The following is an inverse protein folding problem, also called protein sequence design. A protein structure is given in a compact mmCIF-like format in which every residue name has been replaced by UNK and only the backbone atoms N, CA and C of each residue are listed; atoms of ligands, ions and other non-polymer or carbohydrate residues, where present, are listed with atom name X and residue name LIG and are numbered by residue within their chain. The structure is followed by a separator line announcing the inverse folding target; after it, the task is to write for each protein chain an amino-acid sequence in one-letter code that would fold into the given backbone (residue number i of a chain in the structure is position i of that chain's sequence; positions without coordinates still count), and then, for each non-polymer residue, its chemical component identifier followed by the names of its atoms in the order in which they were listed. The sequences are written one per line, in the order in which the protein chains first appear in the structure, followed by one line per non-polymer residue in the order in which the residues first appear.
data_IF_560075910701
#
_entry.id   IF_560075910701
#
_cell.length_a   1.000
_cell.length_b   1.000
_cell.length_c   1.000
_cell.angle_alpha   90.00
_cell.angle_beta   90.00
_cell.angle_gamma   90.00
#
_symmetry.space_group_name_H-M   'P 1'
#
loop_
_entity.id
_entity.type
_entity.pdbx_description
1 polymer ?
#
# COMPACT_ATOMS: atom_id res chain seq x y z
N UNK A 1 -12.35 11.96 3.78
CA UNK A 1 -11.72 12.30 2.38
C UNK A 1 -12.42 13.76 1.94
N UNK A 2 -13.17 14.00 1.89
CA UNK A 2 -13.85 15.39 1.35
C UNK A 2 -12.66 16.13 1.31
N UNK A 3 -12.48 16.22 2.93
CA UNK A 3 -11.48 17.44 3.34
C UNK A 3 -10.39 17.10 2.52
N UNK A 4 -10.13 15.94 2.67
CA UNK A 4 -8.65 15.68 2.20
C UNK A 4 -8.25 15.96 0.28
N UNK A 5 -9.31 15.45 -0.40
CA UNK A 5 -9.69 15.72 -1.79
C UNK A 5 -9.53 17.14 -1.75
N UNK A 6 -10.33 18.12 -1.27
CA UNK A 6 -10.20 19.62 -1.24
C UNK A 6 -8.56 19.96 -1.49
N UNK A 7 -8.66 19.71 -0.09
CA UNK A 7 -6.75 20.12 0.00
C UNK A 7 -5.99 19.95 -1.01
N UNK A 8 -5.76 18.46 -1.54
CA UNK A 8 -5.36 18.56 -2.71
C UNK A 8 -5.96 18.93 -4.29
N UNK A 9 -6.83 19.14 -4.33
CA UNK A 9 -7.56 19.81 -5.54
C UNK A 9 -8.09 18.63 -6.42
N UNK A 10 -8.51 17.73 -5.71
CA UNK A 10 -8.83 16.34 -6.50
C UNK A 10 -10.37 16.44 -6.44
N UNK A 11 -11.00 16.73 -7.77
CA UNK A 11 -12.81 16.79 -8.02
C UNK A 11 -12.78 15.13 -8.53
N UNK A 12 -13.20 14.25 -8.11
CA UNK A 12 -13.63 13.15 -8.85
C UNK A 12 -14.95 13.46 -9.65
N UNK A 13 -15.38 14.98 -9.86
CA UNK A 13 -16.59 15.30 -10.74
C UNK A 13 -16.26 15.96 -11.82
N UNK A 14 -15.11 15.85 -12.32
CA UNK A 14 -14.05 16.61 -13.67
C UNK A 14 -14.08 15.25 -14.32
N UNK A 15 -14.46 15.75 -15.19
CA UNK A 15 -14.40 14.44 -17.04
C UNK A 15 -13.15 14.14 -16.77
N UNK A 16 -11.94 14.63 -16.45
CA UNK A 16 -10.87 13.96 -17.00
C UNK A 16 -10.58 13.49 -15.20
N UNK A 17 -10.79 13.65 -14.19
CA UNK A 17 -10.40 13.16 -13.27
C UNK A 17 -11.18 11.72 -12.81
N UNK A 18 -12.68 11.90 -13.13
CA UNK A 18 -13.40 10.40 -13.80
C UNK A 18 -12.73 9.33 -14.91
N UNK A 19 -11.87 10.26 -15.56
CA UNK A 19 -10.64 9.04 -16.35
C UNK A 19 -10.27 9.05 -15.53
N UNK A 20 -9.30 9.48 -14.27
CA UNK A 20 -8.07 8.94 -14.00
C UNK A 20 -8.16 8.59 -12.65
N UNK A 21 -9.29 7.95 -12.59
CA UNK A 21 -10.06 7.34 -10.73
C UNK A 21 -9.01 5.67 -10.93
N UNK A 22 -8.07 5.32 -11.54
CA UNK A 22 -7.17 4.34 -10.88
C UNK A 22 -7.75 2.98 -12.52
N UNK A 23 -8.43 3.22 -13.11
CA UNK A 23 -8.94 2.02 -14.20
C UNK A 23 -7.69 1.64 -14.55
N UNK A 24 -7.25 0.45 -15.06
CA UNK A 24 -6.32 -0.55 -15.62
C UNK A 24 -5.20 0.18 -14.78
N UNK A 25 -5.05 0.79 -13.69
CA UNK A 25 -4.41 0.33 -12.48
C UNK A 25 -3.85 -0.44 -11.55
N UNK A 26 -3.28 -1.38 -11.07
CA UNK A 26 -2.75 -2.38 -10.08
C UNK A 26 -1.91 -2.01 -9.11
N UNK A 27 -2.08 -1.51 -8.30
CA UNK A 27 -1.68 -1.30 -6.90
C UNK A 27 -1.32 -2.63 -6.05
N UNK A 28 -0.01 -2.76 -5.64
CA UNK A 28 0.22 -3.26 -4.50
C UNK A 28 0.27 -2.77 -3.21
N UNK A 29 -0.25 -3.69 -2.27
CA UNK A 29 -0.71 -2.57 -0.84
C UNK A 29 0.59 -3.75 0.41
N UNK A 30 1.57 -3.19 0.56
CA UNK A 30 2.21 -3.82 1.64
C UNK A 30 1.85 -3.17 3.22
N UNK A 31 1.16 -3.78 4.05
CA UNK A 31 0.35 -3.49 5.45
C UNK A 31 -0.04 -4.34 6.37
N UNK A 32 -0.67 -4.40 7.18
CA UNK A 32 -1.28 -5.39 8.25
C UNK A 32 -2.28 -6.28 7.26
N UNK A 33 -2.71 -6.34 6.01
CA UNK A 33 -3.63 -6.99 5.52
C UNK A 33 -5.00 -6.46 4.71
N UNK A 34 -6.05 -6.90 4.51
CA UNK A 34 -7.25 -6.46 3.78
C UNK A 34 -8.22 -6.97 4.67
N UNK A 35 -9.38 -6.20 5.52
CA UNK A 35 -10.35 -7.22 5.82
C UNK A 35 -12.22 -6.97 4.58
N UNK A 36 -12.44 -8.36 4.44
CA UNK A 36 -13.83 -8.34 3.21
C UNK A 36 -14.28 -6.67 3.51
N UNK A 37 -14.70 -5.75 2.57
CA UNK A 37 -15.72 -5.00 2.47
C UNK A 37 -15.98 -4.66 1.06
N UNK A 38 -17.36 -4.38 1.01
CA UNK A 38 -18.55 -4.30 -0.22
C UNK A 38 -17.41 -2.94 -0.99
N UNK A 39 -16.49 -2.46 -0.74
CA UNK A 39 -16.09 -1.52 -1.19
C UNK A 39 -15.00 -1.57 -2.04
N UNK A 40 -14.22 -2.83 -2.24
CA UNK A 40 -13.19 -3.86 -2.88
C UNK A 40 -13.77 -4.93 -3.53
N UNK A 41 -15.00 -4.87 -3.47
CA UNK A 41 -16.02 -6.29 -4.39
C UNK A 41 -15.23 -6.10 -6.21
N UNK A 42 -14.42 -7.76 -5.70
CA UNK A 42 -14.13 -7.75 -7.65
C UNK A 42 -13.11 -6.99 -7.83
N UNK A 43 -12.15 -6.06 -6.81
CA UNK A 43 -10.95 -5.75 -7.37
C UNK A 43 -9.48 -6.11 -6.97
N UNK A 44 -9.80 -6.71 -5.34
CA UNK A 44 -8.85 -7.55 -4.82
C UNK A 44 -8.15 -9.36 -5.99
N UNK A 45 -6.98 -8.85 -6.87
CA UNK A 45 -6.10 -9.71 -7.41
C UNK A 45 -5.51 -10.74 -7.11
N UNK A 46 -5.00 -10.31 -6.00
CA UNK A 46 -4.02 -11.12 -5.18
C UNK A 46 -3.84 -10.57 -4.23
N UNK A 47 -3.41 -12.14 -3.21
CA UNK A 47 -3.25 -11.72 -1.87
C UNK A 47 -1.51 -12.79 -1.10
N UNK A 48 -1.17 -12.20 -0.42
CA UNK A 48 0.24 -12.62 0.08
C UNK A 48 0.38 -12.38 1.55
N UNK A 49 0.57 -13.09 2.38
CA UNK A 49 0.84 -13.13 3.71
C UNK A 49 1.94 -14.06 4.32
N UNK A 50 3.02 -13.03 4.67
CA UNK A 50 4.10 -13.11 5.20
C UNK A 50 4.43 -13.09 6.72
N UNK A 51 3.63 -13.29 7.18
CA UNK A 51 3.31 -13.09 8.67
C UNK A 51 2.86 -14.49 9.29
N UNK A 52 2.20 -15.15 8.36
CA UNK A 52 0.88 -16.17 9.02
C UNK A 52 0.89 -17.40 8.40
N UNK A 53 1.38 -16.79 7.01
CA UNK A 53 1.06 -17.59 5.69
C UNK A 53 0.09 -18.09 5.56
N UNK A 54 -1.22 -17.71 5.62
CA UNK A 54 -2.78 -17.71 5.29
C UNK A 54 -2.90 -17.33 4.15
N UNK A 55 -4.05 -18.23 3.46
CA UNK A 55 -4.17 -18.47 1.88
C UNK A 55 -5.54 -17.58 2.16
N UNK A 56 -6.44 -17.17 3.05
CA UNK A 56 -7.55 -15.83 2.87
C UNK A 56 -7.22 -14.48 3.47
N UNK A 57 -7.64 -14.04 2.56
CA UNK A 57 -7.65 -12.45 2.94
C UNK A 57 -8.93 -12.34 4.33
N UNK A 58 -7.61 -11.34 5.23
CA UNK A 58 -7.42 -10.72 6.07
C UNK A 58 -7.31 -9.77 6.68
N UNK A 59 -7.51 -8.90 7.90
CA UNK A 59 -6.89 -7.96 8.56
C UNK A 59 -7.31 -7.96 10.36
N UNK A 60 -6.19 -7.71 10.91
CA UNK A 60 -6.70 -8.65 12.25
C UNK A 60 -6.08 -6.91 13.32
N UNK A 61 -5.98 -6.04 12.22
CA UNK A 61 -4.82 -5.00 12.90
C UNK A 61 -6.12 -4.02 12.48
N UNK A 62 -6.72 -4.03 11.09
CA UNK A 62 -7.52 -2.53 10.52
C UNK A 62 -6.66 -1.53 9.85
N UNK A 63 -5.87 -1.46 10.35
CA UNK A 63 -4.73 -0.12 9.76
C UNK A 63 -4.46 -0.78 8.11
N UNK A 64 -4.08 -1.32 7.55
CA UNK A 64 -4.21 -2.01 5.81
C UNK A 64 -5.34 -1.82 5.56
N UNK A 65 -6.59 -2.19 6.24
CA UNK A 65 -7.78 -1.74 5.21
C UNK A 65 -8.16 -0.42 5.28
N UNK A 66 -7.86 0.66 6.57
CA UNK A 66 -7.75 1.93 5.89
C UNK A 66 -7.00 2.55 5.04
N UNK A 67 -5.83 2.28 5.36
CA UNK A 67 -4.66 3.00 4.15
C UNK A 67 -5.83 2.70 2.39
N UNK A 68 -5.76 1.09 2.43
CA UNK A 68 -6.56 1.03 1.37
C UNK A 68 -7.64 1.30 1.05
N UNK A 69 -8.69 1.32 1.73
CA UNK A 69 -9.81 2.56 1.78
C UNK A 69 -9.81 4.08 1.27
N UNK A 70 -8.50 4.37 1.73
CA UNK A 70 -8.50 5.93 1.54
C UNK A 70 -7.98 5.79 0.08
N UNK A 71 -6.89 4.92 -0.13
CA UNK A 71 -6.17 4.26 -1.58
C UNK A 71 -7.28 4.08 -2.87
N UNK A 72 -8.00 3.02 -2.75
CA UNK A 72 -8.84 2.87 -3.27
C UNK A 72 -10.69 1.99 -3.17
N UNK A 73 -11.30 2.40 -2.16
CA UNK A 73 -12.27 2.06 -1.56
C UNK A 73 -13.21 3.28 -2.64
N UNK A 74 -14.04 2.20 -3.20
CA UNK A 74 -15.37 2.65 -4.22
C UNK A 74 -16.78 3.76 -3.51
N UNK A 75 -16.32 3.33 -2.30
CA UNK A 75 -17.76 4.20 -1.49
C UNK A 75 -19.71 3.35 -1.96
N UNK A 76 -18.88 2.34 -2.29
CA UNK A 76 -20.64 2.17 -2.25
C UNK A 76 -21.28 1.27 -1.39
N UNK A 77 -20.73 1.09 -0.11
CA UNK A 77 -21.26 0.60 0.94
C UNK A 77 -21.91 2.38 1.57
N UNK A 78 -21.73 3.28 1.07
CA UNK A 78 -22.36 4.67 1.25
C UNK A 78 -22.44 5.47 0.33
N UNK A 79 -23.01 4.88 -0.91
CA UNK A 79 -23.38 5.44 -1.73
C UNK A 79 -22.44 6.30 -2.74
N UNK A 80 -20.99 6.22 -3.00
CA UNK A 80 -20.08 7.00 -2.96
C UNK A 80 -19.37 8.13 -2.43
N UNK A 81 -20.17 8.20 -0.85
CA UNK A 81 -19.64 9.44 -0.46
C UNK A 81 -18.24 9.58 0.02
N UNK A 82 -17.91 8.22 0.69
CA UNK A 82 -16.68 7.64 0.79
C UNK A 82 -15.13 7.05 0.19
N UNK A 83 -15.43 7.57 -0.95
CA UNK A 83 -14.72 6.69 -1.98
C UNK A 83 -13.13 7.32 -1.95
N UNK A 84 -12.28 6.38 -2.38
CA UNK A 84 -10.81 6.37 -1.94
C UNK A 84 -10.49 7.76 -3.38
N UNK A 85 -9.36 7.71 -3.49
CA UNK A 85 -8.62 8.41 -4.65
C UNK A 85 -8.71 7.64 -6.06
N UNK A 86 -8.14 6.02 -5.83
CA UNK A 86 -8.18 5.25 -6.87
C UNK A 86 -9.33 4.39 -7.29
N UNK A 87 -10.73 4.84 -7.17
CA UNK A 87 -11.53 3.87 -6.43
C UNK A 87 -11.80 3.07 -7.59
N UNK A 88 -11.23 2.30 -8.99
CA UNK A 88 -11.37 1.58 -9.87
C UNK A 88 -10.01 0.96 -10.22
N UNK A 89 -8.74 1.05 -9.37
CA UNK A 89 -7.72 0.66 -8.87
C UNK A 89 -7.70 -1.21 -9.03
N UNK A 90 -7.19 -1.81 -9.52
CA UNK A 90 -7.06 -3.21 -9.00
C UNK A 90 -6.03 -3.21 -8.02
N UNK A 91 -6.08 -4.42 -6.83
CA UNK A 91 -5.53 -4.22 -5.43
C UNK A 91 -4.62 -5.74 -5.72
N UNK A 92 -3.57 -5.62 -5.23
CA UNK A 92 -2.92 -6.55 -4.68
C UNK A 92 -2.54 -6.55 -3.34
N UNK A 93 -2.97 -7.29 -2.29
CA UNK A 93 -3.09 -7.11 -0.68
C UNK A 93 -1.40 -8.05 -0.22
N UNK A 94 -0.43 -7.42 0.21
CA UNK A 94 0.68 -8.16 1.17
C UNK A 94 1.03 -8.00 2.37
N UNK A 95 0.03 -8.59 3.11
CA UNK A 95 0.15 -8.79 4.06
C UNK A 95 1.36 -8.77 5.19
N UNK A 96 2.33 -7.71 5.40
CA UNK A 96 3.68 -8.12 6.09
C UNK A 96 4.06 -7.17 7.54
N UNK A 97 2.71 -7.13 7.75
CA UNK A 97 2.50 -6.64 9.52
C UNK A 97 1.59 -7.34 10.30
N UNK A 98 1.75 -7.41 11.44
CA UNK A 98 0.67 -8.55 12.06
C UNK A 98 -0.31 -7.66 12.91
N UNK A 99 -1.35 -8.23 13.62
CA UNK A 99 -2.28 -7.59 14.71
C UNK A 99 -1.85 -6.26 15.31
N UNK A 100 -0.63 -6.19 16.15
CA UNK A 100 0.20 -4.86 16.44
C UNK A 100 0.61 -4.05 15.42
N UNK A 101 0.28 -3.79 14.46
CA UNK A 101 1.14 -2.89 13.17
C UNK A 101 2.43 -3.25 12.95
N UNK A 102 3.41 -4.31 13.42
CA UNK A 102 4.74 -4.53 13.29
C UNK A 102 4.86 -5.48 12.70
N UNK A 103 6.07 -5.64 12.13
CA UNK A 103 6.70 -6.17 11.07
C UNK A 103 8.45 -6.41 11.31
N UNK A 104 8.86 -7.77 10.78
CA UNK A 104 10.05 -7.73 10.80
C UNK A 104 10.76 -7.15 9.19
N UNK A 105 12.01 -6.53 9.39
CA UNK A 105 12.33 -6.21 7.68
C UNK A 105 12.73 -7.91 7.14
N UNK A 106 12.43 -8.68 7.23
CA UNK A 106 12.34 -9.94 6.93
C UNK A 106 10.92 -10.80 6.00
N UNK A 107 10.03 -10.17 6.48
CA UNK A 107 8.95 -10.28 6.28
C UNK A 107 8.71 -9.48 5.22
N UNK A 108 8.95 -8.02 5.33
CA UNK A 108 8.72 -7.35 4.34
C UNK A 108 9.60 -7.01 2.93
N UNK A 109 10.74 -7.83 3.32
CA UNK A 109 11.50 -8.12 2.31
C UNK A 109 11.23 -9.50 1.42
N UNK A 110 10.37 -10.07 1.95
CA UNK A 110 9.60 -11.29 1.71
C UNK A 110 8.35 -10.67 0.88
N UNK A 111 8.00 -9.74 1.35
CA UNK A 111 6.80 -9.28 0.30
C UNK A 111 7.06 -8.23 -1.58
N UNK A 112 8.53 -7.43 -0.55
CA UNK A 112 8.94 -6.37 -2.12
C UNK A 112 9.52 -7.76 -2.70
N UNK A 113 10.17 -8.95 -2.60
CA UNK A 113 10.35 -9.85 -3.02
C UNK A 113 9.53 -10.74 -4.29
N UNK A 114 8.22 -11.26 -3.37
CA UNK A 114 6.88 -11.60 -3.68
C UNK A 114 6.28 -10.90 -5.13
N UNK A 115 6.18 -9.51 -4.83
CA UNK A 115 5.47 -8.63 -5.89
C UNK A 115 6.46 -8.43 -6.67
N UNK A 116 8.26 -8.14 -7.08
CA UNK A 116 9.14 -8.29 -8.29
C UNK A 116 8.40 -9.44 -9.26
N UNK A 117 8.18 -10.64 -8.20
CA UNK A 117 8.55 -11.90 -8.83
C UNK A 117 7.06 -12.28 -10.05
N UNK A 118 5.85 -11.57 -9.53
CA UNK A 118 4.42 -11.41 -9.53
C UNK A 118 3.96 -9.94 -10.12
N UNK A 119 4.73 -8.70 -10.29
CA UNK A 119 4.54 -7.79 -11.23
C UNK A 119 4.10 -8.20 -12.52
N UNK A 120 4.23 -8.93 -13.24
CA UNK A 120 3.97 -8.61 -14.85
C UNK A 120 2.73 -9.99 -14.50
N UNK A 121 2.45 -10.81 -14.10
CA UNK A 121 1.21 -11.79 -13.97
C UNK A 121 -0.02 -10.90 -13.50
N UNK A 122 0.30 -9.80 -12.50
CA UNK A 122 -0.94 -9.04 -11.96
C UNK A 122 -0.50 -7.66 -12.80
N UNK A 123 0.23 -7.51 -13.24
CA UNK A 123 0.32 -5.65 -13.94
C UNK A 123 0.34 -4.47 -12.96
N UNK A 124 1.50 -5.27 -11.92
CA UNK A 124 1.35 -3.97 -10.82
C UNK A 124 2.64 -2.86 -11.42
N UNK A 125 1.99 -1.89 -10.89
CA UNK A 125 1.91 -0.50 -11.65
C UNK A 125 2.49 0.22 -10.41
N UNK A 126 1.74 0.36 -8.85
CA UNK A 126 2.58 1.13 -8.48
C UNK A 126 2.24 -0.09 -6.55
N UNK A 127 3.18 0.34 -5.85
CA UNK A 127 3.20 -0.16 -4.36
C UNK A 127 3.00 1.13 -3.19
N UNK A 128 2.61 0.38 -2.94
CA UNK A 128 2.88 1.22 -1.24
C UNK A 128 2.83 0.23 -0.06
N UNK A 129 3.83 1.56 0.61
CA UNK A 129 4.54 0.30 1.76
C UNK A 129 4.20 1.11 2.46
N UNK A 130 3.71 1.53 3.54
CA UNK A 130 2.72 2.11 4.57
C UNK A 130 3.90 1.35 5.95
N UNK A 131 5.08 1.12 5.48
CA UNK A 131 5.72 0.33 6.83
C UNK A 131 7.01 1.75 6.97
N UNK A 132 7.62 1.79 8.37
CA UNK A 132 8.45 2.61 8.70
C UNK A 132 9.30 1.83 9.29
N UNK A 133 10.73 1.72 9.52
CA UNK A 133 11.32 1.67 10.86
C UNK A 133 12.26 2.33 10.93
N UNK A 134 12.45 2.55 12.46
CA UNK A 134 13.50 3.35 12.82
C UNK A 134 15.15 3.32 12.37
N UNK A 135 15.37 4.64 11.97
CA UNK A 135 16.74 4.73 11.54
C UNK A 135 17.93 4.51 12.74
N UNK A 136 18.67 3.97 12.22
CA UNK A 136 19.58 3.38 13.04
C UNK A 136 19.47 1.56 13.20
N UNK A 137 18.90 0.96 12.30
CA UNK A 137 18.66 -0.77 12.00
C UNK A 137 20.77 -1.01 11.70
N UNK A 138 21.21 -2.43 11.92
CA UNK A 138 22.34 -2.85 11.50
C UNK A 138 22.19 -2.45 10.17
N UNK A 139 23.19 -1.70 9.61
CA UNK A 139 23.91 -1.35 8.10
C UNK A 139 23.60 -2.23 6.98
N UNK A 140 23.83 -3.54 7.01
CA UNK A 140 23.42 -4.34 5.92
C UNK A 140 21.72 -4.50 5.54
N UNK A 141 20.69 -4.86 6.94
CA UNK A 141 19.78 -4.51 6.51
C UNK A 141 18.97 -3.53 6.51
N UNK A 142 19.42 -1.99 6.45
CA UNK A 142 18.95 -1.33 5.67
C UNK A 142 19.35 -0.73 4.47
N UNK A 143 20.90 -1.15 4.37
CA UNK A 143 21.15 -1.30 2.70
C UNK A 143 20.16 -2.39 1.61
N UNK A 144 19.83 -3.19 2.46
CA UNK A 144 19.19 -4.51 1.97
C UNK A 144 17.69 -4.43 1.19
N UNK A 145 16.98 -2.86 2.31
CA UNK A 145 15.63 -2.28 2.18
C UNK A 145 15.46 -1.59 1.26
N UNK A 146 16.42 -0.75 1.00
CA UNK A 146 16.37 0.44 0.04
C UNK A 146 16.65 -0.33 -1.20
N UNK A 147 17.91 -0.85 -1.18
CA UNK A 147 17.68 -1.83 -2.42
C UNK A 147 16.81 -2.51 -2.95
N UNK A 148 16.08 -3.57 -2.35
CA UNK A 148 14.64 -4.03 -2.71
C UNK A 148 13.57 -2.70 -3.59
N UNK A 149 13.90 -1.93 -2.79
CA UNK A 149 12.95 -0.72 -3.24
C UNK A 149 13.50 -0.36 -4.49
N UNK A 150 14.79 -0.19 -4.60
CA UNK A 150 15.14 0.31 -5.81
C UNK A 150 14.91 -0.32 -6.99
N UNK A 151 15.37 -1.48 -6.78
CA UNK A 151 14.66 -3.22 -7.98
C UNK A 151 13.40 -3.17 -8.48
N UNK A 152 12.31 -2.78 -7.29
CA UNK A 152 11.24 -2.42 -8.09
C UNK A 152 10.93 -1.26 -8.56
N UNK A 153 11.43 -0.06 -8.59
CA UNK A 153 11.51 1.51 -9.54
C UNK A 153 12.03 1.24 -10.60
N UNK A 154 13.64 0.27 -10.60
CA UNK A 154 14.09 0.07 -11.41
C UNK A 154 13.60 -0.88 -12.70
N UNK A 155 12.40 -1.94 -11.92
CA UNK A 155 11.48 -2.44 -12.90
C UNK A 155 10.32 -1.67 -13.55
N UNK A 156 10.71 -0.25 -13.41
CA UNK A 156 9.20 0.24 -13.79
C UNK A 156 8.00 0.89 -13.06
N UNK A 157 8.13 0.59 -11.70
CA UNK A 157 7.24 0.20 -10.98
C UNK A 157 7.36 1.45 -9.96
N UNK A 158 6.46 2.35 -10.08
CA UNK A 158 6.44 3.65 -8.83
C UNK A 158 5.90 2.95 -7.55
N UNK A 159 7.08 3.53 -6.38
CA UNK A 159 7.07 3.19 -5.11
C UNK A 159 6.35 4.16 -4.38
N UNK A 160 6.00 4.22 -3.13
CA UNK A 160 5.06 5.35 -2.39
C UNK A 160 5.54 4.29 -0.68
N UNK A 161 6.02 5.34 -0.38
CA UNK A 161 6.76 4.86 0.87
C UNK A 161 6.69 5.89 2.03
N UNK A 162 6.19 5.34 3.39
CA UNK A 162 6.18 6.17 4.50
C UNK A 162 7.25 6.88 4.62
N UNK A 163 7.22 8.44 5.31
CA UNK A 163 8.64 9.09 5.58
C UNK A 163 8.53 8.79 7.72
N UNK A 164 7.26 7.56 7.98
CA UNK A 164 7.50 7.20 9.54
C UNK A 164 6.73 8.68 10.14
N UNK A 165 6.41 8.46 11.89
CA UNK A 165 6.35 8.94 12.60
C UNK A 165 6.98 9.50 13.67
N UNK A 166 8.26 9.67 13.11
CA UNK A 166 8.85 10.07 14.55
C UNK A 166 9.43 11.67 14.47
N UNK A 167 9.11 11.96 13.33
CA UNK A 167 8.99 13.58 13.58
C UNK A 167 8.53 14.20 14.72
N UNK A 168 9.00 15.81 14.54
CA UNK A 168 9.66 16.75 13.61
C UNK A 168 10.56 16.93 13.95
N UNK A 169 11.80 16.23 14.54
CA UNK A 169 13.17 16.33 14.53
C UNK A 169 14.26 16.28 13.45
N UNK A 170 15.14 16.75 13.08
CA UNK A 170 16.06 16.32 12.11
C UNK A 170 16.54 15.44 12.12
N UNK A 171 16.55 14.27 11.09
CA UNK A 171 16.88 13.05 10.99
C UNK A 171 15.96 12.08 11.58
N UNK A 172 14.51 12.30 11.54
CA UNK A 172 13.76 11.33 11.92
C UNK A 172 12.40 10.50 10.68
N UNK A 173 13.51 10.80 9.55
CA UNK A 173 12.54 9.80 8.11
C UNK A 173 12.76 8.41 8.56
N UNK A 174 11.63 8.19 8.64
CA UNK A 174 11.79 6.05 8.33
C UNK A 174 12.44 6.27 7.49
N UNK A 175 13.32 4.65 7.27
CA UNK A 175 13.41 4.03 6.64
C UNK A 175 12.37 3.29 5.55
N UNK A 176 12.19 2.98 4.69
CA UNK A 176 13.01 3.58 3.19
C UNK A 176 12.61 4.89 3.12
N UNK A 177 11.86 5.44 3.60
CA UNK A 177 11.79 6.73 3.42
C UNK A 177 13.01 7.93 3.49
N UNK A 178 14.02 7.70 3.58
CA UNK A 178 15.27 8.78 4.28
C UNK A 178 15.90 9.23 2.55
#
# INVERSE_FOLDING_TARGET
MNHVKQAVHYWCSDTIEAMNNGRDVCVAVLDTGLAMHPDFTGRVIGFKDCVNGRHGLYDDSGHGTHVTGILAGDGRAYRGLYGGMAPKARLVIVKVLDEGGEGSIRQILEGIRWIFKNRLKYGIHVVNLSVGAKTGLEEPKENELLHAVEQLWDAGIAVVVSAGTYGPGEGTVAVPGN
#
